data_IF_621663186262
#
_entry.id   IF_621663186262
#
_cell.length_a   1.000
_cell.length_b   1.000
_cell.length_c   1.000
_cell.angle_alpha   90.00
_cell.angle_beta   90.00
_cell.angle_gamma   90.00
#
_symmetry.space_group_name_H-M   'P 1'
#
loop_
_entity.id
_entity.type
_entity.pdbx_description
1 polymer ?
#
# COMPACT_ATOMS: atom_id res chain seq x y z
N UNK A 1 -6.72 -24.10 -7.00
CA UNK A 1 -5.90 -22.70 -6.43
C UNK A 1 -7.40 -22.14 -6.01
N UNK A 2 -7.00 -21.57 -4.73
CA UNK A 2 -8.09 -20.65 -4.20
C UNK A 2 -7.85 -19.31 -4.72
N UNK A 3 -9.40 -19.07 -5.21
CA UNK A 3 -8.87 -17.53 -6.17
C UNK A 3 -9.73 -16.36 -4.64
N UNK A 4 -9.03 -15.64 -3.72
CA UNK A 4 -9.40 -15.20 -2.97
C UNK A 4 -10.49 -13.68 -3.13
N UNK A 5 -10.52 -13.31 -4.10
CA UNK A 5 -11.06 -12.25 -4.63
C UNK A 5 -10.36 -10.70 -3.90
N UNK A 6 -9.17 -10.77 -3.87
CA UNK A 6 -8.45 -10.22 -3.14
C UNK A 6 -7.75 -8.83 -4.18
N UNK A 7 -7.81 -7.18 -3.95
CA UNK A 7 -7.71 -6.31 -5.03
C UNK A 7 -6.34 -5.54 -4.51
N UNK A 8 -5.69 -5.35 -5.19
CA UNK A 8 -4.05 -4.48 -4.71
C UNK A 8 -4.32 -3.00 -4.38
N UNK A 9 -4.65 -2.75 -3.65
CA UNK A 9 -4.99 -1.46 -2.83
C UNK A 9 -3.94 -0.40 -3.86
N UNK A 10 -2.60 -0.46 -4.25
CA UNK A 10 -2.14 0.29 -4.89
C UNK A 10 -2.51 0.48 -6.07
N UNK A 11 -2.74 -0.93 -7.08
CA UNK A 11 -3.89 -0.62 -7.90
C UNK A 11 -5.06 -0.25 -8.64
N UNK A 12 -6.09 0.14 -6.82
CA UNK A 12 -7.14 0.80 -7.20
C UNK A 12 -6.66 2.22 -6.97
N UNK A 13 -5.59 2.92 -6.74
CA UNK A 13 -5.40 4.11 -6.29
C UNK A 13 -4.68 4.83 -7.70
N UNK A 14 -3.39 3.72 -8.17
CA UNK A 14 -2.38 4.31 -8.75
C UNK A 14 -2.41 3.43 -10.20
N UNK A 15 -3.34 2.38 -10.24
CA UNK A 15 -3.40 1.91 -11.54
C UNK A 15 -2.03 0.88 -11.65
N UNK A 16 -1.84 1.05 -13.25
CA UNK A 16 -0.78 0.96 -14.15
C UNK A 16 0.40 1.50 -13.10
N UNK A 17 1.01 2.71 -12.53
CA UNK A 17 1.66 3.10 -11.97
C UNK A 17 2.84 2.10 -11.57
N UNK A 18 3.94 2.38 -11.60
CA UNK A 18 4.82 1.84 -10.84
C UNK A 18 5.72 2.84 -9.86
N UNK A 19 5.38 2.00 -8.77
CA UNK A 19 6.32 2.60 -7.67
C UNK A 19 7.03 1.37 -6.63
N UNK A 20 7.87 1.65 -6.49
CA UNK A 20 9.08 0.17 -6.13
C UNK A 20 9.23 0.04 -4.75
N UNK A 21 9.04 -0.98 -3.75
CA UNK A 21 8.97 -1.29 -2.44
C UNK A 21 10.18 -1.51 -2.07
N UNK A 22 10.78 -2.01 -2.72
CA UNK A 22 12.28 -2.62 -2.43
C UNK A 22 13.45 -2.39 -3.75
N UNK A 23 14.43 -1.60 -3.38
CA UNK A 23 15.53 -1.76 -4.07
C UNK A 23 17.22 -2.31 -3.42
N UNK A 24 17.73 -3.19 -4.72
CA UNK A 24 19.17 -3.51 -4.46
C UNK A 24 20.29 -2.78 -5.92
N UNK A 25 21.06 -1.65 -5.27
CA UNK A 25 21.82 -1.24 -6.15
C UNK A 25 20.91 -0.57 -7.18
N UNK A 26 21.23 -0.78 -8.64
CA UNK A 26 20.20 -0.95 -10.26
C UNK A 26 18.92 -1.34 -10.04
N UNK A 27 18.69 -2.34 -9.18
CA UNK A 27 17.50 -3.16 -9.38
C UNK A 27 16.60 -2.54 -8.62
N UNK A 28 15.27 -2.63 -9.04
CA UNK A 28 14.33 -2.02 -8.01
C UNK A 28 12.57 -2.88 -8.45
N UNK A 29 11.84 -3.27 -7.83
CA UNK A 29 10.87 -3.75 -7.85
C UNK A 29 9.93 -3.57 -7.16
N UNK A 30 8.24 -3.71 -6.84
CA UNK A 30 7.45 -3.58 -6.03
C UNK A 30 6.93 -4.89 -5.68
N UNK A 31 7.72 -5.47 -4.61
CA UNK A 31 7.61 -6.73 -4.04
C UNK A 31 6.23 -6.47 -2.74
N UNK A 32 6.31 -5.96 -1.95
CA UNK A 32 5.54 -5.57 -1.40
C UNK A 32 3.81 -4.56 -1.66
N UNK A 33 3.29 -5.68 -1.04
CA UNK A 33 1.58 -5.21 -1.57
C UNK A 33 0.45 -5.66 -0.28
N UNK A 34 -0.64 -4.79 -0.44
CA UNK A 34 -1.34 -4.41 0.38
C UNK A 34 -2.75 -5.01 -0.39
N UNK A 35 -3.13 -6.09 0.10
CA UNK A 35 -4.31 -6.90 -0.44
C UNK A 35 -5.50 -6.49 0.58
N UNK A 36 -6.72 -6.07 -0.27
CA UNK A 36 -7.75 -6.09 0.35
C UNK A 36 -8.95 -6.87 -0.27
N UNK A 37 -10.02 -7.02 0.59
CA UNK A 37 -11.52 -7.50 0.31
C UNK A 37 -12.28 -6.56 -0.80
N UNK A 38 -12.65 -7.03 -2.00
CA UNK A 38 -13.73 -5.86 -2.67
C UNK A 38 -14.58 -5.22 -1.52
N UNK A 39 -15.09 -5.73 -0.52
CA UNK A 39 -16.06 -4.57 0.33
C UNK A 39 -15.38 -3.70 0.58
N UNK A 40 -13.80 -3.87 1.24
CA UNK A 40 -12.77 -2.53 1.49
C UNK A 40 -12.32 -1.86 0.21
N UNK A 41 -11.96 -2.24 -0.68
CA UNK A 41 -11.95 -1.74 -2.04
C UNK A 41 -12.33 -0.49 -2.37
N UNK A 42 -12.99 -0.30 -2.22
CA UNK A 42 -13.60 1.68 -2.35
C UNK A 42 -13.60 2.20 -0.81
N UNK A 43 -13.28 1.57 0.40
CA UNK A 43 -12.90 2.24 0.78
C UNK A 43 -11.54 2.85 1.43
N UNK A 44 -10.86 2.39 0.71
CA UNK A 44 -9.30 3.14 0.33
C UNK A 44 -8.82 4.15 -0.07
N UNK A 45 -8.56 4.62 0.51
CA UNK A 45 -8.65 6.84 0.53
C UNK A 45 -6.79 7.20 0.58
N UNK A 46 -5.95 6.20 0.76
CA UNK A 46 -4.78 6.57 0.35
C UNK A 46 -3.61 4.91 0.20
N UNK A 47 -2.84 5.13 -0.36
CA UNK A 47 -1.69 4.29 -0.98
C UNK A 47 -0.71 4.50 -0.78
N UNK A 48 0.51 4.41 -0.12
CA UNK A 48 1.73 5.52 -0.15
C UNK A 48 3.10 4.05 0.17
N UNK A 49 4.00 4.48 -0.70
CA UNK A 49 5.27 4.09 -0.38
C UNK A 49 6.16 5.24 0.00
N UNK A 50 6.51 5.03 1.71
CA UNK A 50 7.66 6.32 2.39
C UNK A 50 8.60 5.78 1.84
N UNK A 51 9.18 6.89 1.00
CA UNK A 51 10.52 6.66 0.43
C UNK A 51 11.57 7.53 2.17
N UNK A 52 12.42 6.79 1.89
CA UNK A 52 13.58 7.34 3.11
C UNK A 52 13.99 8.33 2.33
N UNK A 53 13.81 9.70 3.13
CA UNK A 53 14.62 10.58 2.54
C UNK A 53 15.62 10.86 2.72
N UNK A 54 16.59 11.19 1.78
CA UNK A 54 18.05 11.38 1.61
C UNK A 54 18.97 10.87 2.82
N UNK A 55 18.69 11.86 3.70
CA UNK A 55 19.12 12.07 5.28
C UNK A 55 18.75 11.43 6.28
N UNK A 56 17.98 10.27 6.44
CA UNK A 56 17.53 8.79 7.12
C UNK A 56 19.04 8.01 6.57
N UNK A 57 19.70 7.13 7.65
CA UNK A 57 19.66 6.36 7.55
C UNK A 57 18.50 4.74 7.16
N UNK A 58 19.37 4.69 5.78
CA UNK A 58 18.23 3.40 5.37
C UNK A 58 18.83 2.15 5.52
N UNK A 59 17.46 1.67 6.73
CA UNK A 59 18.02 0.19 7.61
C UNK A 59 17.14 -0.65 7.15
N UNK A 60 16.50 -0.40 5.96
CA UNK A 60 16.13 -1.49 5.01
C UNK A 60 16.46 -1.83 3.58
N UNK A 61 16.63 -2.37 2.99
CA UNK A 61 16.45 -2.38 1.29
C UNK A 61 14.68 -2.30 1.11
N UNK A 62 13.63 -2.33 1.42
CA UNK A 62 12.36 -2.38 1.62
C UNK A 62 12.08 -0.79 1.91
N UNK A 63 11.12 -0.13 1.44
CA UNK A 63 10.54 1.32 1.76
C UNK A 63 9.23 0.35 2.40
N UNK A 64 8.37 1.14 3.41
CA UNK A 64 7.13 1.18 4.40
C UNK A 64 6.22 1.57 3.24
N UNK A 65 5.20 0.61 3.01
CA UNK A 65 3.93 0.47 1.83
C UNK A 65 2.52 0.49 3.12
N UNK A 66 2.11 1.83 2.81
CA UNK A 66 0.87 2.09 4.21
C UNK A 66 -0.44 2.15 3.05
N UNK A 67 -1.39 1.69 3.91
CA UNK A 67 -2.96 2.28 3.76
C UNK A 67 -3.91 2.82 4.30
N UNK A 68 -4.60 3.57 4.15
CA UNK A 68 -5.49 4.24 4.77
C UNK A 68 -7.05 3.41 4.41
N UNK A 69 -7.99 3.38 5.49
CA UNK A 69 -9.62 2.79 5.37
C UNK A 69 -10.25 3.61 6.74
N UNK A 70 -10.50 4.29 6.21
CA UNK A 70 -11.28 5.14 7.09
C UNK A 70 -11.83 4.48 7.94
N UNK A 71 -11.89 4.87 9.13
CA UNK A 71 -13.17 4.05 10.36
C UNK A 71 -14.30 4.54 10.18
N UNK A 72 -15.40 3.12 10.07
CA UNK A 72 -16.70 3.40 10.14
C UNK A 72 -16.65 4.61 11.36
N UNK A 73 -17.34 5.29 11.20
CA UNK A 73 -17.14 6.60 12.78
C UNK A 73 -18.14 5.48 13.35
N UNK A 74 -17.82 5.79 14.76
CA UNK A 74 -18.87 5.39 16.04
C UNK A 74 -19.57 5.99 15.91
N UNK A 75 -21.47 5.72 15.61
CA UNK A 75 -22.76 6.61 15.68
C UNK A 75 -22.34 7.17 17.35
N UNK A 76 -22.37 8.05 16.77
CA UNK A 76 -22.12 8.82 18.13
C UNK A 76 -23.72 8.84 18.92
N UNK A 77 -23.91 8.14 20.05
CA UNK A 77 -24.87 7.86 21.06
C UNK A 77 -25.73 9.03 21.25
N UNK A 78 -26.81 9.54 20.40
CA UNK A 78 -27.47 10.37 21.11
C UNK A 78 -28.46 9.90 21.54
#
# INVERSE_FOLDING_TARGET
MLHFNLIDAHVILHGATVQYTWQQGRTKSRLDRVYVSSVLADTVTECEIVEAAALLPQISDHNPLGIKIPSKGNPSNN
#
